data_IF_927822963402
#
_entry.id   IF_927822963402
#
_cell.length_a   1.000
_cell.length_b   1.000
_cell.length_c   1.000
_cell.angle_alpha   90.00
_cell.angle_beta   90.00
_cell.angle_gamma   90.00
#
_symmetry.space_group_name_H-M   'P 1'
#
loop_
_entity.id
_entity.type
_entity.pdbx_description
1 polymer ?
#
# COMPACT_ATOMS: atom_id res chain seq x y z
N UNK A 1 24.39 -14.89 17.91
CA UNK A 1 24.01 -14.16 16.64
C UNK A 1 22.82 -12.95 16.44
N UNK A 2 22.70 -11.86 16.68
CA UNK A 2 21.56 -11.19 16.67
C UNK A 2 21.05 -11.63 15.63
N UNK A 3 19.91 -11.45 15.82
CA UNK A 3 18.55 -12.09 14.76
C UNK A 3 18.57 -10.38 13.94
N UNK A 4 17.78 -10.45 12.69
CA UNK A 4 17.99 -9.45 11.94
C UNK A 4 16.70 -9.14 12.13
N UNK A 5 16.16 -7.60 12.37
CA UNK A 5 14.94 -7.34 12.67
C UNK A 5 14.60 -7.16 11.54
N UNK A 6 13.16 -7.81 11.20
CA UNK A 6 12.54 -7.70 9.58
C UNK A 6 11.65 -6.52 9.38
N UNK A 7 12.05 -5.99 8.35
CA UNK A 7 11.49 -5.00 7.68
C UNK A 7 10.10 -4.83 7.31
N UNK A 8 9.29 -3.96 7.53
CA UNK A 8 7.75 -4.11 7.27
C UNK A 8 7.79 -2.51 6.39
N UNK A 9 7.87 -2.33 5.15
CA UNK A 9 7.50 -1.17 4.64
C UNK A 9 5.72 -0.95 4.26
N UNK A 10 4.76 -0.35 4.30
CA UNK A 10 3.69 0.04 4.53
C UNK A 10 3.37 1.28 3.31
N UNK A 11 2.87 1.28 2.29
CA UNK A 11 2.80 2.34 0.94
C UNK A 11 1.32 2.73 1.47
N UNK A 12 0.96 3.92 1.43
CA UNK A 12 -0.10 4.43 1.52
C UNK A 12 -0.17 5.42 0.49
N UNK A 13 -1.45 5.81 -0.20
CA UNK A 13 -1.54 7.07 -1.18
C UNK A 13 -3.04 6.43 -2.05
N UNK A 14 -3.19 7.66 -2.64
CA UNK A 14 -4.79 7.73 -3.28
C UNK A 14 -4.14 6.30 -4.77
N UNK A 15 -5.47 5.69 -5.61
CA UNK A 15 -5.48 4.94 -6.75
C UNK A 15 -4.54 5.78 -8.05
N UNK A 16 -3.95 5.31 -8.41
CA UNK A 16 -2.93 5.70 -9.63
C UNK A 16 -1.80 6.56 -9.27
N UNK A 17 -1.48 6.77 -8.11
CA UNK A 17 -0.03 7.75 -7.67
C UNK A 17 1.27 7.28 -8.11
N UNK A 18 1.07 5.47 -8.30
CA UNK A 18 2.15 4.35 -8.78
C UNK A 18 2.53 3.44 -7.56
N UNK A 19 1.88 3.53 -6.30
CA UNK A 19 2.34 2.60 -5.17
C UNK A 19 2.50 0.85 -5.58
N UNK A 20 2.02 0.84 -6.66
CA UNK A 20 2.22 -0.32 -7.00
C UNK A 20 3.45 -0.88 -7.99
N UNK A 21 4.23 0.67 -8.72
CA UNK A 21 5.30 -0.03 -9.28
C UNK A 21 6.32 0.39 -8.29
N UNK A 22 6.34 1.58 -7.29
CA UNK A 22 7.30 1.40 -5.84
C UNK A 22 7.35 0.17 -5.11
N UNK A 23 6.19 -0.58 -4.75
CA UNK A 23 6.71 -1.84 -4.08
C UNK A 23 7.05 -3.06 -4.78
N UNK A 24 7.30 -3.23 -6.14
CA UNK A 24 7.82 -3.75 -6.51
C UNK A 24 9.06 -3.52 -6.47
N UNK A 25 9.42 -2.21 -6.55
CA UNK A 25 10.85 -1.90 -6.64
C UNK A 25 11.66 -2.32 -5.18
N UNK A 26 10.86 -1.67 -4.05
CA UNK A 26 11.36 -2.13 -3.34
C UNK A 26 11.51 -3.50 -2.34
N UNK A 27 10.58 -4.60 -2.88
CA UNK A 27 10.15 -5.21 -2.51
C UNK A 27 11.42 -6.38 -3.54
N UNK A 28 11.82 -6.34 -4.82
CA UNK A 28 13.02 -6.62 -5.12
C UNK A 28 14.24 -6.31 -4.21
N UNK A 29 14.43 -5.05 -4.16
CA UNK A 29 15.20 -4.27 -3.47
C UNK A 29 15.79 -4.75 -2.36
N UNK A 30 15.02 -4.86 -1.55
CA UNK A 30 15.52 -5.12 -0.08
C UNK A 30 15.11 -7.05 0.10
N UNK A 31 14.75 -7.62 -1.09
CA UNK A 31 13.91 -9.21 -0.71
C UNK A 31 12.69 -9.48 0.14
N UNK A 32 11.88 -8.13 -0.03
CA UNK A 32 11.04 -8.32 0.74
C UNK A 32 9.79 -8.91 0.14
N UNK A 33 8.70 -9.49 0.67
CA UNK A 33 7.40 -10.48 0.32
C UNK A 33 6.40 -8.83 0.04
N UNK A 34 5.67 -9.52 -0.68
CA UNK A 34 4.64 -8.06 -1.50
C UNK A 34 3.36 -8.69 -1.20
N UNK A 35 2.54 -8.01 -0.53
CA UNK A 35 1.18 -8.09 0.17
C UNK A 35 0.39 -6.85 -0.26
N UNK A 36 -0.38 -7.16 -1.22
CA UNK A 36 -0.90 -6.25 -2.19
C UNK A 36 -2.49 -6.41 -1.73
N UNK A 37 -3.69 -5.33 -1.33
CA UNK A 37 -4.58 -4.92 -1.08
C UNK A 37 -5.67 -5.60 -2.45
N UNK A 38 -5.31 -4.93 -3.60
CA UNK A 38 -5.65 -5.57 -4.58
C UNK A 38 -5.46 -7.05 -5.20
N UNK A 39 -4.50 -7.59 -4.93
CA UNK A 39 -4.10 -9.25 -5.07
C UNK A 39 -4.84 -10.07 -3.85
N UNK A 40 -5.05 -9.64 -2.92
CA UNK A 40 -5.46 -10.39 -1.57
C UNK A 40 -7.22 -10.18 -1.94
N UNK A 41 -7.64 -9.09 -2.58
CA UNK A 41 -9.08 -8.67 -2.63
C UNK A 41 -9.65 -9.75 -4.22
N UNK A 42 -9.08 -9.55 -5.13
CA UNK A 42 -9.19 -10.91 -6.14
C UNK A 42 -8.93 -12.60 -5.75
N UNK A 43 -8.23 -13.03 -4.98
CA UNK A 43 -8.30 -14.00 -4.28
C UNK A 43 -9.76 -14.27 -3.31
N UNK A 44 -9.77 -13.82 -2.26
CA UNK A 44 -10.76 -13.73 -1.28
C UNK A 44 -12.25 -14.16 -2.60
N UNK A 45 -12.66 -12.67 -3.10
CA UNK A 45 -13.38 -12.47 -4.15
C UNK A 45 -13.61 -12.67 -5.40
N UNK A 46 -13.64 -13.78 -5.79
CA UNK A 46 -12.60 -14.31 -6.86
C UNK A 46 -14.08 -14.00 -8.34
N UNK A 47 -15.38 -14.52 -7.64
CA UNK A 47 -16.73 -13.76 -8.87
C UNK A 47 -17.50 -12.91 -8.52
N UNK A 48 -16.67 -11.48 -7.77
CA UNK A 48 -17.67 -10.30 -8.28
C UNK A 48 -16.85 -10.10 -9.45
N UNK A 49 -16.77 -9.50 -10.35
CA UNK A 49 -16.78 -9.37 -11.72
C UNK A 49 -16.79 -7.71 -11.84
N UNK A 50 -17.70 -6.75 -11.19
CA UNK A 50 -18.07 -5.48 -10.87
C UNK A 50 -17.93 -4.92 -9.65
N UNK A 51 -16.33 -3.98 -9.90
CA UNK A 51 -15.79 -3.24 -8.63
C UNK A 51 -16.56 -1.75 -8.63
N UNK A 52 -17.44 -1.47 -8.08
CA UNK A 52 -18.13 0.26 -7.63
C UNK A 52 -17.25 0.95 -6.38
N UNK A 53 -17.31 1.82 -5.96
CA UNK A 53 -17.10 2.26 -4.39
C UNK A 53 -18.09 1.45 -3.49
N UNK A 54 -17.76 0.50 -2.54
CA UNK A 54 -19.33 0.88 -1.65
C UNK A 54 -19.82 -0.32 -1.96
N UNK A 55 -19.43 -1.26 -3.17
CA UNK A 55 -20.47 -2.27 -3.56
C UNK A 55 -19.66 -3.40 -4.18
N UNK A 56 -20.21 -4.61 -3.92
CA UNK A 56 -18.67 -5.70 -4.05
C UNK A 56 -17.99 -5.96 -3.42
N UNK A 57 -17.01 -6.49 -3.97
CA UNK A 57 -15.70 -6.39 -3.29
C UNK A 57 -15.18 -5.33 -2.46
N UNK A 58 -15.55 -4.21 -3.05
CA UNK A 58 -15.12 -2.90 -2.28
C UNK A 58 -16.02 -2.53 -1.01
N UNK A 59 -17.50 -2.80 -0.94
CA UNK A 59 -18.13 -2.59 0.23
C UNK A 59 -17.36 -2.35 1.40
N UNK A 60 -18.14 -1.66 2.26
CA UNK A 60 -16.87 -1.59 3.44
C UNK A 60 -17.05 -2.70 4.53
N UNK A 61 -17.68 -3.72 4.81
CA UNK A 61 -17.92 -5.23 5.30
C UNK A 61 -16.83 -6.20 4.49
N UNK A 62 -16.56 -6.05 2.77
CA UNK A 62 -15.93 -6.63 2.16
C UNK A 62 -14.09 -6.26 2.09
N UNK A 63 -13.94 -4.90 2.44
CA UNK A 63 -13.07 -3.82 3.17
C UNK A 63 -11.92 -4.64 4.12
N UNK A 64 -12.99 -4.63 4.89
CA UNK A 64 -12.84 -5.11 6.46
C UNK A 64 -12.62 -6.64 6.29
N UNK A 65 -12.77 -7.66 5.58
CA UNK A 65 -12.38 -8.78 5.32
C UNK A 65 -10.94 -8.79 4.10
N UNK A 66 -10.91 -8.12 3.36
CA UNK A 66 -9.19 -7.97 3.22
C UNK A 66 -8.28 -7.56 3.94
N UNK A 67 -8.70 -6.48 4.34
CA UNK A 67 -7.92 -5.75 5.65
C UNK A 67 -7.44 -6.74 6.94
N UNK A 68 -8.39 -7.44 7.32
CA UNK A 68 -8.13 -8.80 8.33
C UNK A 68 -7.18 -9.89 7.45
N UNK A 69 -7.23 -10.42 6.14
CA UNK A 69 -6.33 -11.71 5.34
C UNK A 69 -5.22 -10.65 5.18
N UNK A 70 -4.74 -9.37 5.16
CA UNK A 70 -3.79 -8.74 4.89
C UNK A 70 -3.10 -8.77 6.47
N UNK A 71 -3.84 -8.20 7.48
CA UNK A 71 -3.40 -8.35 8.98
C UNK A 71 -2.95 -9.97 9.25
N UNK A 72 -3.44 -10.89 8.98
CA UNK A 72 -2.91 -12.57 8.96
C UNK A 72 -1.78 -12.84 8.42
N UNK A 73 -1.68 -12.15 7.38
CA UNK A 73 -0.56 -12.47 6.45
C UNK A 73 0.49 -12.00 6.91
N UNK A 74 0.38 -10.63 7.18
CA UNK A 74 1.73 -9.56 8.01
C UNK A 74 1.55 -10.54 9.45
N UNK A 75 1.03 -11.04 10.17
CA UNK A 75 1.53 -11.69 11.52
C UNK A 75 2.20 -12.64 11.00
N UNK A 76 1.88 -13.89 10.29
CA UNK A 76 2.41 -15.25 9.67
C UNK A 76 3.94 -14.57 9.53
N UNK A 77 3.99 -13.79 8.35
CA UNK A 77 5.03 -13.60 7.89
C UNK A 77 6.13 -13.26 9.02
N UNK A 78 5.89 -12.11 9.78
CA UNK A 78 6.98 -11.64 10.97
C UNK A 78 7.27 -12.31 11.77
N UNK A 79 6.18 -13.76 12.02
CA UNK A 79 6.28 -14.63 12.71
C UNK A 79 7.62 -15.63 12.60
N UNK A 80 7.65 -15.81 11.27
CA UNK A 80 8.94 -16.58 10.73
C UNK A 80 10.02 -15.78 10.52
N UNK A 81 9.75 -14.31 10.78
CA UNK A 81 11.36 -12.99 10.82
C UNK A 81 11.19 -12.72 9.37
N UNK A 82 10.27 -12.75 8.45
CA UNK A 82 10.20 -12.40 6.95
C UNK A 82 9.69 -10.90 6.93
N UNK A 83 10.38 -10.31 6.51
CA UNK A 83 9.76 -8.91 6.30
C UNK A 83 8.76 -8.77 5.02
N UNK A 84 8.29 -7.67 4.93
CA UNK A 84 7.14 -7.30 3.57
C UNK A 84 7.21 -5.91 3.53
N UNK A 85 6.67 -5.84 1.78
CA UNK A 85 6.25 -4.47 1.29
C UNK A 85 4.65 -4.44 1.31
N UNK A 86 3.53 -3.78 1.43
CA UNK A 86 2.54 -4.08 1.83
C UNK A 86 2.00 -2.86 0.96
N UNK A 87 1.35 -3.22 -0.18
CA UNK A 87 0.44 -2.19 -1.37
C UNK A 87 -0.84 -2.19 -1.35
N UNK A 88 -1.53 -0.93 -0.91
CA UNK A 88 -2.87 -0.34 -0.58
C UNK A 88 -3.19 0.79 -0.93
N UNK A 89 -4.19 0.95 -0.40
CA UNK A 89 -4.93 2.96 -0.51
C UNK A 89 -4.79 2.97 1.58
N UNK A 90 -4.71 2.33 1.92
CA UNK A 90 -4.89 2.30 3.33
C UNK A 90 -5.72 3.89 3.93
N UNK A 91 -6.55 4.08 3.23
CA UNK A 91 -7.10 5.74 3.68
C UNK A 91 -7.59 5.54 5.11
N UNK A 92 -7.88 4.66 5.74
CA UNK A 92 -8.17 5.36 7.37
C UNK A 92 -7.05 5.11 8.36
N UNK A 93 -6.54 5.89 9.42
CA UNK A 93 -5.57 5.68 10.41
C UNK A 93 -5.59 4.60 11.22
N UNK A 94 -6.67 4.59 11.64
CA UNK A 94 -6.70 2.72 12.06
C UNK A 94 -6.66 1.44 11.32
N UNK A 95 -6.13 1.70 10.03
CA UNK A 95 -6.10 0.63 9.28
C UNK A 95 -4.25 0.56 9.26
N UNK A 96 -3.54 1.93 9.20
CA UNK A 96 -2.21 2.08 9.49
C UNK A 96 -1.27 1.92 10.46
N UNK A 97 -2.31 1.92 12.01
CA UNK A 97 -1.96 2.11 13.47
C UNK A 97 -2.23 0.48 13.37
N UNK A 98 -3.38 -0.09 12.67
CA UNK A 98 -3.19 -1.98 13.09
C UNK A 98 -1.62 -2.50 12.62
N UNK A 99 -1.52 -2.33 11.52
CA UNK A 99 -0.08 -2.68 10.68
C UNK A 99 1.15 -2.33 11.39
N UNK A 100 1.37 -1.24 11.67
CA UNK A 100 2.79 -0.65 13.27
C UNK A 100 2.57 -1.60 14.19
N UNK A 101 1.19 -1.45 14.55
CA UNK A 101 1.34 -2.07 16.04
C UNK A 101 1.43 -4.02 15.65
N UNK A 102 0.84 -4.20 14.77
CA UNK A 102 1.58 -5.99 14.25
C UNK A 102 2.98 -5.90 14.07
N UNK A 103 3.65 -4.81 13.51
CA UNK A 103 4.98 -4.71 13.45
C UNK A 103 5.84 -4.44 15.00
N UNK A 104 5.11 -3.52 15.55
CA UNK A 104 6.01 -3.41 17.09
C UNK A 104 5.85 -5.04 17.53
N UNK A 105 5.03 -5.49 18.15
CA UNK A 105 4.48 -6.88 18.51
C UNK A 105 5.78 -7.97 18.29
N UNK A 106 6.09 -7.71 16.86
CA UNK A 106 7.64 -9.00 16.42
C UNK A 106 8.62 -7.96 16.33
N UNK A 107 9.01 -6.73 16.66
CA UNK A 107 10.15 -6.05 16.33
C UNK A 107 10.63 -6.03 15.52
N UNK A 108 9.84 -6.14 14.43
CA UNK A 108 10.25 -5.47 13.21
C UNK A 108 10.31 -3.66 12.39
N UNK A 109 10.76 -3.60 11.80
CA UNK A 109 11.25 -1.61 11.69
C UNK A 109 9.98 -1.84 10.91
N UNK A 110 9.43 -0.57 11.01
CA UNK A 110 8.17 -0.20 10.34
C UNK A 110 8.55 1.01 9.82
N UNK A 111 8.01 1.16 8.65
CA UNK A 111 8.18 2.52 7.70
C UNK A 111 7.18 2.58 7.25
N UNK A 112 6.77 3.87 6.91
CA UNK A 112 5.30 4.42 6.45
C UNK A 112 5.79 5.27 5.00
N UNK A 113 5.05 5.14 4.21
CA UNK A 113 5.36 5.92 2.63
C UNK A 113 4.12 6.25 2.22
N UNK A 114 3.87 7.71 2.46
CA UNK A 114 2.66 8.00 1.34
C UNK A 114 3.41 8.88 -0.19
N UNK A 115 2.59 7.95 -0.72
CA UNK A 115 2.96 7.88 -2.42
C UNK A 115 1.90 8.74 -2.88
N UNK A 116 2.30 10.48 -3.57
CA UNK A 116 1.55 11.15 -4.27
C UNK A 116 1.83 11.13 -5.53
N UNK A 117 0.83 11.74 -6.44
CA UNK A 117 1.23 11.87 -7.76
C UNK A 117 0.22 13.68 -7.87
N UNK A 118 0.43 14.43 -8.97
CA UNK A 118 -0.23 15.33 -9.38
C UNK A 118 -1.65 15.45 -9.72
N UNK A 119 -2.49 15.56 -9.31
CA UNK A 119 -3.94 15.22 -9.72
C UNK A 119 -3.98 15.18 -10.91
N UNK A 120 -3.58 16.06 -12.09
CA UNK A 120 -4.06 16.25 -13.31
C UNK A 120 -2.86 14.99 -14.04
N UNK A 121 -1.77 14.23 -13.80
CA UNK A 121 -1.59 12.89 -13.89
C UNK A 121 -2.07 12.13 -13.68
N UNK A 122 -2.76 11.98 -12.51
CA UNK A 122 -3.83 10.93 -12.13
C UNK A 122 -4.93 11.03 -13.01
N UNK A 123 -5.46 11.51 -13.17
CA UNK A 123 -6.62 11.96 -14.18
C UNK A 123 -6.32 11.37 -15.89
N UNK A 124 -5.13 12.02 -16.40
CA UNK A 124 -4.44 11.63 -17.50
C UNK A 124 -4.27 9.97 -17.43
N UNK A 125 -3.89 9.43 -16.31
CA UNK A 125 -3.48 8.06 -16.22
C UNK A 125 -4.52 7.17 -16.32
N UNK A 126 -5.63 7.66 -15.54
CA UNK A 126 -7.03 7.30 -15.68
C UNK A 126 -7.54 7.25 -17.28
N UNK A 127 -7.89 8.50 -17.46
CA UNK A 127 -8.14 8.47 -19.14
C UNK A 127 -7.36 7.65 -20.14
N UNK A 128 -5.94 7.10 -20.21
CA UNK A 128 -5.17 6.31 -21.02
C UNK A 128 -5.61 4.79 -20.58
N UNK A 129 -5.74 4.46 -19.55
CA UNK A 129 -6.02 3.13 -19.18
C UNK A 129 -7.75 2.99 -19.47
N UNK A 130 -8.60 4.10 -19.18
CA UNK A 130 -9.89 4.01 -20.18
C UNK A 130 -9.90 3.37 -21.47
N UNK A 131 -8.47 3.95 -22.66
CA UNK A 131 -8.60 4.08 -24.10
C UNK A 131 -7.54 2.60 -23.60
N UNK A 132 -6.96 2.24 -23.20
CA UNK A 132 -6.04 1.20 -22.82
C UNK A 132 -6.71 -0.29 -23.69
N UNK A 133 -7.58 -0.75 -22.72
CA UNK A 133 -8.28 -2.35 -22.75
C UNK A 133 -8.71 -2.38 -21.45
N UNK A 134 -10.13 -3.22 -21.85
CA UNK A 134 -10.90 -3.91 -20.50
C UNK A 134 -10.14 -4.96 -20.04
N UNK A 135 -9.16 -4.87 -19.21
CA UNK A 135 -8.20 -5.82 -18.47
C UNK A 135 -7.27 -5.17 -17.69
N UNK A 136 -7.68 -4.63 -16.71
CA UNK A 136 -6.75 -3.91 -15.67
C UNK A 136 -6.23 -4.69 -14.26
N UNK A 137 -5.07 -4.52 -13.94
CA UNK A 137 -4.27 -5.27 -12.78
C UNK A 137 -4.75 -4.39 -11.19
N UNK A 138 -5.58 -3.60 -11.08
CA UNK A 138 -6.05 -2.86 -10.34
C UNK A 138 -7.39 -2.29 -10.71
N UNK A 139 -8.70 -2.71 -10.10
CA UNK A 139 -9.95 -2.67 -10.56
C UNK A 139 -10.64 -1.00 -10.02
N UNK A 140 -9.21 -0.36 -9.72
CA UNK A 140 -10.14 1.58 -8.68
C UNK A 140 -10.58 2.36 -10.89
N UNK A 141 -11.31 2.85 -10.53
CA UNK A 141 -11.57 3.63 -11.59
C UNK A 141 -11.90 5.10 -11.16
N UNK A 142 -12.24 6.50 -12.18
CA UNK A 142 -12.02 7.79 -11.04
C UNK A 142 -12.84 8.03 -10.56
N UNK A 143 -13.86 7.44 -10.20
CA UNK A 143 -14.64 7.66 -9.38
C UNK A 143 -14.50 7.10 -7.60
N UNK A 144 -13.62 5.96 -7.64
CA UNK A 144 -13.28 5.15 -6.39
C UNK A 144 -12.33 5.95 -6.09
N UNK A 145 -11.47 6.83 -7.13
CA UNK A 145 -10.41 7.99 -6.61
C UNK A 145 -11.28 9.17 -6.07
N UNK A 146 -11.90 9.68 -6.62
CA UNK A 146 -12.96 10.93 -5.95
C UNK A 146 -13.22 10.50 -4.34
N UNK A 147 -13.89 9.43 -4.41
CA UNK A 147 -14.34 8.68 -3.05
C UNK A 147 -13.08 8.29 -2.08
N UNK A 148 -12.83 8.36 -2.95
CA UNK A 148 -11.28 7.31 -1.65
C UNK A 148 -10.78 8.99 -1.10
N UNK A 149 -10.41 9.66 -2.16
CA UNK A 149 -9.69 11.01 -1.81
C UNK A 149 -10.43 11.83 -0.62
N UNK A 150 -11.37 12.23 -0.48
CA UNK A 150 -12.85 12.75 0.06
C UNK A 150 -12.57 11.91 1.37
N UNK A 151 -12.21 10.35 1.62
CA UNK A 151 -12.02 9.81 2.70
C UNK A 151 -11.08 9.32 3.46
N UNK A 152 -9.96 10.16 2.68
CA UNK A 152 -8.45 10.11 3.47
C UNK A 152 -8.19 10.56 4.30
N UNK A 153 -7.95 9.67 5.04
CA UNK A 153 -7.55 10.16 6.51
C UNK A 153 -6.34 10.98 6.74
N UNK A 154 -5.80 11.68 7.51
CA UNK A 154 -4.24 12.20 7.93
C UNK A 154 -3.98 11.38 8.98
N UNK A 155 -2.13 11.13 8.69
CA UNK A 155 -1.65 10.38 9.86
C UNK A 155 -0.97 11.10 11.04
N UNK A 156 -1.38 10.55 12.27
CA UNK A 156 -0.09 10.94 13.19
C UNK A 156 0.91 10.28 13.57
N UNK A 157 1.33 9.13 12.79
CA UNK A 157 2.49 7.91 12.64
C UNK A 157 3.51 9.11 11.43
N UNK A 158 5.40 9.07 12.17
CA UNK A 158 5.87 9.55 11.16
C UNK A 158 5.95 8.65 9.94
N UNK A 159 6.23 9.14 8.62
CA UNK A 159 6.24 9.11 7.58
C UNK A 159 7.14 9.41 6.74
N UNK A 160 7.27 8.85 5.41
CA UNK A 160 7.87 9.48 4.34
C UNK A 160 7.04 9.98 3.32
N UNK A 161 7.28 11.20 3.07
CA UNK A 161 6.47 11.64 1.62
C UNK A 161 7.44 11.23 0.55
N UNK A 162 6.51 10.46 -0.65
CA UNK A 162 7.12 10.15 -1.84
C UNK A 162 6.42 10.94 -3.20
N UNK A 163 7.13 11.61 -4.14
CA UNK A 163 6.44 12.05 -4.75
C UNK A 163 6.87 11.16 -6.36
N UNK A 164 5.93 10.36 -6.63
CA UNK A 164 7.11 9.50 -8.00
C UNK A 164 7.68 9.93 -9.24
N UNK A 165 6.90 11.50 -9.39
CA UNK A 165 7.36 12.07 -10.56
C UNK A 165 8.74 13.15 -10.53
N UNK A 166 8.54 13.99 -9.23
CA UNK A 166 9.76 14.60 -8.44
C UNK A 166 11.24 13.63 -7.81
N UNK A 167 10.58 12.32 -7.16
CA UNK A 167 11.62 12.11 -6.14
C UNK A 167 12.09 11.08 -6.88
N UNK A 168 12.13 10.57 -8.02
CA UNK A 168 12.22 9.14 -8.94
C UNK A 168 14.24 8.75 -8.38
N UNK A 169 14.91 9.42 -8.35
CA UNK A 169 16.12 9.31 -7.82
C UNK A 169 16.26 9.53 -6.72
N UNK A 170 15.83 10.22 -5.71
CA UNK A 170 15.68 10.16 -4.53
C UNK A 170 14.99 9.13 -3.49
N UNK A 171 14.03 8.83 -3.89
CA UNK A 171 12.74 7.64 -2.66
C UNK A 171 13.94 6.56 -2.27
N UNK A 172 14.33 5.98 -2.71
CA UNK A 172 15.21 5.11 -2.53
C UNK A 172 16.29 5.59 -1.08
N UNK A 173 16.92 6.81 -0.89
CA UNK A 173 18.22 7.04 -0.50
C UNK A 173 17.01 7.62 0.62
N UNK A 174 16.10 8.60 0.63
CA UNK A 174 14.92 8.93 1.89
C UNK A 174 14.38 7.44 2.77
N UNK A 175 14.26 6.03 1.82
CA UNK A 175 13.74 5.16 2.47
C UNK A 175 15.17 4.36 3.53
N UNK A 176 16.20 4.50 2.54
CA UNK A 176 17.49 3.98 3.29
C UNK A 176 18.23 4.61 4.65
N UNK A 177 17.89 6.30 4.30
CA UNK A 177 17.69 7.25 5.77
C UNK A 177 17.20 6.25 6.66
N UNK A 178 15.83 6.29 6.49
CA UNK A 178 15.21 6.07 7.72
C UNK A 178 15.22 4.46 8.38
N UNK A 179 15.42 3.23 7.21
CA UNK A 179 16.22 1.81 7.49
C UNK A 179 17.60 2.24 8.34
N UNK A 180 18.16 3.14 8.41
CA UNK A 180 19.87 3.40 8.65
C UNK A 180 19.23 4.13 10.31
N UNK A 181 18.94 5.06 10.18
CA UNK A 181 18.65 6.24 11.35
C UNK A 181 17.39 6.10 12.07
N UNK A 182 16.61 5.54 11.51
CA UNK A 182 14.86 5.85 12.28
C UNK A 182 14.35 6.63 11.46
N UNK A 183 13.35 7.53 12.02
CA UNK A 183 12.44 8.66 11.59
C UNK A 183 13.43 9.72 12.18
N UNK A 184 13.91 10.58 11.65
CA UNK A 184 14.69 11.82 12.00
C UNK A 184 13.30 12.90 12.95
#
# INVERSE_FOLDING_TARGET
>A
MKKKQPLVILLSGLPGTGKSTLARRLSKKYRLERISTDSVRKRVFPSVRKNTFGAGSYSFENRLVVYNVINYLLYTLLRWNVGCVIDGTFYKESFRIKIKRIAEKFDAKFILVFVECPESLIKQRFQQREKRSGRTLSDANYDIYLNLKERFQPTKLPYIKVNIVHDKNSIMEKIENVIRKGYS
#
